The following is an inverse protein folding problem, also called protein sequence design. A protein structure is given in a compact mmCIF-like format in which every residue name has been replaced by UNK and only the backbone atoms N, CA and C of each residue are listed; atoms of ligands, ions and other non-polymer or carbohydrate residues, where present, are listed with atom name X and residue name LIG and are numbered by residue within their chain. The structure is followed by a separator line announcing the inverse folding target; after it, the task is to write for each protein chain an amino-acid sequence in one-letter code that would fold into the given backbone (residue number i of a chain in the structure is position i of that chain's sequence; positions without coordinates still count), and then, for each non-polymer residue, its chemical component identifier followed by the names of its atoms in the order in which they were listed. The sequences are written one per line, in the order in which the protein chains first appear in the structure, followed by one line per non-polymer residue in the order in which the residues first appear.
data_IF_717118830578
#
_entry.id   IF_717118830578
#
_cell.length_a   1.000
_cell.length_b   1.000
_cell.length_c   1.000
_cell.angle_alpha   90.00
_cell.angle_beta   90.00
_cell.angle_gamma   90.00
#
_symmetry.space_group_name_H-M   'P 1'
#
loop_
_entity.id
_entity.type
_entity.pdbx_description
1 polymer ?
#
# COMPACT_ATOMS: atom_id res chain seq x y z
N UNK A 1 41.50 9.97 -44.68
CA UNK A 1 41.11 10.37 -43.46
C UNK A 1 39.41 9.77 -43.82
N UNK A 2 38.59 10.25 -44.45
CA UNK A 2 37.05 10.84 -44.73
C UNK A 2 36.67 9.27 -44.54
N UNK A 3 37.23 8.35 -45.62
CA UNK A 3 36.52 6.63 -44.74
C UNK A 3 36.84 6.46 -43.48
N UNK A 4 37.57 6.58 -42.93
CA UNK A 4 37.62 6.26 -41.21
C UNK A 4 36.60 6.64 -40.79
N UNK A 5 36.51 8.04 -40.89
CA UNK A 5 35.15 8.93 -40.27
C UNK A 5 33.99 8.28 -40.46
N UNK A 6 33.52 8.24 -41.95
CA UNK A 6 32.31 7.58 -42.29
C UNK A 6 31.99 6.15 -41.29
N UNK A 7 33.15 5.13 -41.34
CA UNK A 7 32.66 4.08 -40.69
C UNK A 7 32.56 4.07 -39.41
N UNK A 8 33.47 5.49 -38.65
CA UNK A 8 33.26 5.30 -37.26
C UNK A 8 31.87 6.02 -36.84
N UNK A 9 31.23 7.02 -37.45
CA UNK A 9 30.21 7.55 -37.34
C UNK A 9 28.57 6.17 -37.80
N UNK A 10 29.05 5.25 -38.55
CA UNK A 10 28.17 4.33 -38.97
C UNK A 10 28.08 3.42 -37.33
N UNK A 11 29.50 3.14 -37.36
CA UNK A 11 29.52 2.49 -35.99
C UNK A 11 28.90 3.04 -34.97
N UNK A 12 29.15 4.26 -34.19
CA UNK A 12 28.51 4.86 -33.27
C UNK A 12 26.98 5.08 -33.62
N UNK A 13 26.37 5.30 -34.47
CA UNK A 13 24.49 5.43 -35.18
C UNK A 13 24.64 3.64 -34.73
N UNK A 14 24.51 2.80 -35.18
CA UNK A 14 24.50 1.40 -35.19
C UNK A 14 24.77 0.94 -33.25
N UNK A 15 25.52 0.93 -32.63
CA UNK A 15 25.74 1.27 -31.42
C UNK A 15 24.64 2.38 -31.00
N UNK A 16 24.17 3.03 -31.08
CA UNK A 16 23.47 3.93 -30.41
C UNK A 16 21.93 3.13 -30.58
N UNK A 17 21.30 2.52 -31.64
CA UNK A 17 20.25 1.87 -32.11
C UNK A 17 20.35 0.72 -31.23
N UNK A 18 21.48 -0.08 -31.27
CA UNK A 18 21.22 -1.43 -30.08
C UNK A 18 21.09 -1.23 -28.99
N UNK A 19 21.55 -0.15 -28.67
CA UNK A 19 21.34 -0.13 -26.92
C UNK A 19 19.90 0.46 -26.65
N UNK A 20 19.41 1.55 -27.51
CA UNK A 20 18.04 2.04 -27.84
C UNK A 20 16.71 0.40 -27.38
N UNK A 21 17.39 -0.28 -28.43
CA UNK A 21 16.57 -1.78 -28.67
C UNK A 21 16.60 -2.20 -27.35
N UNK A 22 17.91 -2.44 -26.76
CA UNK A 22 17.98 -3.27 -25.19
C UNK A 22 17.50 -2.52 -24.44
N UNK A 23 17.47 -1.00 -24.43
CA UNK A 23 16.24 -0.32 -23.29
C UNK A 23 15.28 -0.48 -23.69
N UNK A 24 14.42 -0.42 -24.77
CA UNK A 24 12.89 -0.60 -25.12
C UNK A 24 12.71 -2.48 -24.61
N UNK A 25 13.46 -3.46 -25.01
CA UNK A 25 13.44 -5.06 -24.30
C UNK A 25 13.32 -5.23 -23.18
N UNK A 26 14.40 -4.37 -22.26
CA UNK A 26 14.02 -3.94 -20.83
C UNK A 26 12.48 -3.32 -20.39
N UNK A 27 12.15 -2.34 -21.07
CA UNK A 27 10.93 -1.58 -20.73
C UNK A 27 10.06 -2.58 -20.83
N UNK A 28 9.74 -2.88 -22.44
CA UNK A 28 8.89 -3.93 -22.51
C UNK A 28 8.57 -5.32 -21.30
N UNK A 29 9.88 -6.21 -20.88
CA UNK A 29 9.68 -7.53 -20.05
C UNK A 29 9.61 -6.45 -18.86
N UNK A 30 10.08 -5.54 -18.55
CA UNK A 30 9.68 -5.10 -17.19
C UNK A 30 7.79 -4.97 -17.10
N UNK A 31 7.22 -3.98 -18.06
CA UNK A 31 6.11 -3.87 -17.78
C UNK A 31 5.42 -5.09 -18.17
N UNK A 32 5.25 -6.38 -18.95
CA UNK A 32 4.97 -7.36 -19.36
C UNK A 32 5.09 -8.27 -17.75
N UNK A 33 5.93 -8.45 -17.10
CA UNK A 33 6.20 -9.00 -15.28
C UNK A 33 5.45 -8.23 -14.76
N UNK A 34 5.32 -6.78 -14.84
CA UNK A 34 4.57 -6.21 -13.48
C UNK A 34 2.68 -6.24 -14.00
N UNK A 35 2.79 -5.95 -15.05
CA UNK A 35 1.13 -6.57 -15.84
C UNK A 35 0.98 -8.01 -15.33
N UNK A 36 1.59 -9.16 -15.78
CA UNK A 36 1.45 -10.20 -15.48
C UNK A 36 1.42 -10.65 -13.59
N UNK A 37 2.15 -10.51 -13.13
CA UNK A 37 2.24 -10.13 -11.82
C UNK A 37 0.65 -9.41 -11.22
N UNK A 38 0.13 -8.27 -11.79
CA UNK A 38 -0.90 -7.54 -11.33
C UNK A 38 -2.42 -8.70 -11.77
N UNK A 39 -2.54 -9.19 -12.94
CA UNK A 39 -3.08 -10.39 -13.43
C UNK A 39 -3.21 -11.19 -12.81
N UNK A 40 -2.01 -11.83 -12.16
CA UNK A 40 -2.08 -13.28 -11.49
C UNK A 40 -2.82 -12.85 -9.89
N UNK A 41 -2.45 -11.49 -9.65
CA UNK A 41 -3.39 -11.66 -8.52
C UNK A 41 -4.93 -11.20 -8.36
N UNK A 42 -5.55 -10.71 -9.59
CA UNK A 42 -6.47 -10.64 -9.53
C UNK A 42 -6.99 -11.47 -9.83
N UNK A 43 -6.55 -12.83 -10.64
CA UNK A 43 -6.99 -13.91 -11.24
C UNK A 43 -7.27 -15.25 -9.34
N UNK A 44 -6.31 -14.74 -8.89
CA UNK A 44 -6.25 -15.48 -7.51
C UNK A 44 -7.51 -14.80 -6.85
N UNK A 45 -7.44 -13.58 -6.63
CA UNK A 45 -8.42 -13.28 -5.84
C UNK A 45 -10.36 -13.29 -6.45
N UNK A 46 -10.36 -13.33 -7.81
CA UNK A 46 -11.56 -14.01 -8.45
C UNK A 46 -12.10 -15.16 -8.47
N UNK A 47 -10.85 -16.11 -8.36
CA UNK A 47 -10.94 -17.35 -8.30
C UNK A 47 -11.31 -17.69 -6.40
N UNK A 48 -10.46 -16.79 -5.57
CA UNK A 48 -11.34 -17.45 -4.30
C UNK A 48 -12.73 -17.15 -4.40
N UNK A 49 -13.30 -15.69 -5.04
CA UNK A 49 -14.44 -16.37 -4.90
C UNK A 49 -15.44 -16.57 -5.17
N UNK A 50 -15.17 -17.12 -6.56
CA UNK A 50 -15.92 -18.18 -7.50
C UNK A 50 -15.71 -19.71 -6.97
N UNK A 51 -14.57 -19.92 -6.72
CA UNK A 51 -14.70 -21.64 -6.52
C UNK A 51 -14.27 -21.89 -4.53
N UNK A 52 -15.05 -21.94 -3.64
CA UNK A 52 -14.68 -22.79 -2.09
C UNK A 52 -13.79 -23.82 -2.25
N UNK A 53 -13.17 -24.67 -3.47
CA UNK A 53 -12.11 -25.40 -3.08
C UNK A 53 -10.56 -24.81 -3.37
N UNK A 54 -10.86 -23.67 -4.12
CA UNK A 54 -9.61 -22.59 -3.88
C UNK A 54 -9.14 -21.76 -3.01
N UNK A 55 -10.62 -21.54 -2.31
CA UNK A 55 -11.00 -20.58 -0.77
C UNK A 55 -10.25 -21.59 -0.04
N UNK A 56 -10.12 -22.51 0.16
CA UNK A 56 -9.39 -24.01 1.04
C UNK A 56 -8.25 -23.87 0.71
N UNK A 57 -7.69 -24.44 -0.21
CA UNK A 57 -6.22 -24.32 -0.28
C UNK A 57 -5.77 -23.43 -0.41
N UNK A 58 -6.01 -21.89 -0.47
CA UNK A 58 -5.39 -20.67 -0.15
C UNK A 58 -5.65 -20.60 1.27
N UNK A 59 -6.49 -20.93 2.28
CA UNK A 59 -6.69 -20.83 3.81
C UNK A 59 -5.13 -21.72 3.82
N UNK A 60 -4.81 -22.93 3.69
CA UNK A 60 -3.69 -23.84 3.93
C UNK A 60 -2.55 -23.06 3.80
N UNK A 61 -2.74 -22.66 2.80
CA UNK A 61 -1.21 -22.04 2.56
C UNK A 61 -1.15 -20.87 3.44
N UNK A 62 -2.12 -20.06 3.85
CA UNK A 62 -2.09 -18.96 4.59
C UNK A 62 -1.19 -19.53 6.26
N UNK A 63 -2.42 -20.64 6.66
CA UNK A 63 -1.48 -21.22 7.93
C UNK A 63 -0.56 -22.17 7.64
N UNK A 64 -0.06 -22.25 6.98
CA UNK A 64 1.07 -23.03 6.45
C UNK A 64 2.37 -21.37 6.52
N UNK A 65 1.90 -20.89 6.21
CA UNK A 65 2.66 -19.44 6.31
C UNK A 65 2.98 -19.00 7.81
N UNK A 66 2.03 -19.13 8.90
CA UNK A 66 1.83 -19.32 10.42
C UNK A 66 2.89 -19.82 10.95
N UNK A 67 2.39 -21.04 10.17
CA UNK A 67 3.06 -21.93 11.41
C UNK A 67 4.59 -21.77 11.01
N UNK A 68 5.42 -21.00 9.62
CA UNK A 68 6.24 -21.20 9.67
C UNK A 68 6.98 -20.04 10.11
N UNK A 69 6.36 -18.93 10.37
CA UNK A 69 6.27 -17.76 11.14
C UNK A 69 6.64 -18.27 12.31
N UNK A 70 5.68 -18.68 13.06
CA UNK A 70 5.81 -19.32 14.64
C UNK A 70 6.46 -20.13 15.09
N UNK A 71 7.06 -21.23 13.94
CA UNK A 71 8.75 -21.78 13.99
C UNK A 71 9.75 -20.98 13.89
N UNK A 72 9.96 -20.13 12.90
CA UNK A 72 11.07 -19.74 12.42
C UNK A 72 11.24 -18.15 13.23
N UNK A 73 9.96 -17.45 13.27
CA UNK A 73 10.44 -16.08 14.15
C UNK A 73 10.71 -14.74 13.43
N UNK A 74 11.02 -14.85 12.30
CA UNK A 74 11.63 -14.05 11.23
C UNK A 74 11.22 -12.65 11.30
N UNK A 75 9.82 -12.75 11.24
CA UNK A 75 9.36 -10.92 11.66
C UNK A 75 9.47 -10.16 13.09
N UNK A 76 10.18 -11.11 14.15
CA UNK A 76 10.06 -10.28 15.43
C UNK A 76 11.53 -9.42 15.22
N UNK A 77 12.25 -8.86 14.24
CA UNK A 77 13.04 -7.88 14.28
C UNK A 77 14.14 -8.49 15.04
N UNK A 78 14.53 -9.92 15.07
CA UNK A 78 15.74 -10.29 15.22
C UNK A 78 16.92 -10.51 14.41
N UNK A 79 16.75 -9.88 13.25
CA UNK A 79 17.46 -9.85 11.93
C UNK A 79 18.93 -9.10 12.36
N UNK A 80 20.13 -9.64 12.20
CA UNK A 80 21.21 -8.60 12.73
C UNK A 80 21.24 -6.54 12.31
N UNK A 81 20.47 -6.50 10.77
CA UNK A 81 20.00 -5.01 10.80
C UNK A 81 19.15 -4.75 11.80
N UNK A 82 18.11 -5.32 11.93
CA UNK A 82 16.65 -5.01 13.20
C UNK A 82 17.35 -4.72 14.58
N UNK A 83 18.55 -5.45 15.07
CA UNK A 83 19.09 -5.62 16.42
C UNK A 83 19.75 -4.40 16.40
N UNK A 84 20.52 -3.80 15.21
CA UNK A 84 21.07 -2.87 15.33
C UNK A 84 20.81 -1.26 14.83
N UNK A 85 19.66 -1.39 14.48
CA UNK A 85 18.82 -0.53 14.31
C UNK A 85 17.80 -0.09 15.80
N UNK A 86 17.77 -1.10 16.27
CA UNK A 86 16.76 -0.65 17.76
C UNK A 86 18.44 -0.27 18.56
N UNK A 87 19.42 -0.99 18.29
CA UNK A 87 20.80 -0.53 19.70
C UNK A 87 20.91 1.16 18.82
N UNK A 88 21.21 1.36 18.48
CA UNK A 88 21.58 3.03 17.82
C UNK A 88 19.94 3.96 17.92
N UNK A 89 19.30 3.10 18.32
CA UNK A 89 17.94 4.35 18.79
C UNK A 89 16.95 4.92 17.15
N UNK A 90 15.83 4.11 17.22
CA UNK A 90 14.62 4.41 16.41
C UNK A 90 14.59 5.65 16.13
N UNK A 91 14.67 6.85 16.71
CA UNK A 91 14.07 8.24 16.63
C UNK A 91 15.27 8.69 15.97
N UNK A 92 16.63 8.62 16.00
CA UNK A 92 17.80 8.81 15.33
C UNK A 92 17.96 8.58 13.58
N UNK A 93 16.89 7.53 13.39
CA UNK A 93 17.30 7.01 12.09
C UNK A 93 16.38 7.34 11.13
N UNK A 94 16.83 7.33 9.43
CA UNK A 94 15.74 8.03 9.00
C UNK A 94 14.43 7.34 9.04
N UNK A 95 13.70 8.31 8.10
CA UNK A 95 12.01 7.73 8.17
C UNK A 95 11.76 6.31 7.57
N UNK A 96 12.66 5.92 6.24
CA UNK A 96 12.17 4.61 5.47
C UNK A 96 12.76 3.29 6.56
N UNK A 97 13.61 3.39 7.51
CA UNK A 97 14.12 2.88 8.52
C UNK A 97 12.92 2.20 9.40
N UNK A 98 12.53 3.56 10.23
CA UNK A 98 11.62 3.40 10.68
C UNK A 98 9.86 2.58 9.90
N UNK A 99 9.93 3.07 9.00
CA UNK A 99 8.82 2.45 7.87
C UNK A 99 9.06 0.97 7.72
N UNK A 100 10.38 0.70 7.47
CA UNK A 100 10.52 -0.92 7.54
C UNK A 100 10.66 -1.67 8.31
N UNK A 101 11.10 -1.25 9.72
CA UNK A 101 10.49 -1.88 11.01
C UNK A 101 9.14 -1.98 11.44
N UNK A 102 8.42 -0.65 11.12
CA UNK A 102 7.07 -0.84 11.02
C UNK A 102 6.59 -2.00 10.13
N UNK A 103 6.99 -2.29 9.00
CA UNK A 103 6.13 -3.16 7.87
C UNK A 103 6.88 -4.12 8.38
N UNK A 104 7.82 -4.78 9.33
CA UNK A 104 8.50 -6.22 9.55
C UNK A 104 7.47 -6.62 10.52
N UNK A 105 6.97 -5.66 12.05
CA UNK A 105 6.31 -5.60 12.71
C UNK A 105 4.62 -6.19 12.25
N UNK A 106 4.16 -5.45 11.35
CA UNK A 106 2.81 -5.77 10.80
C UNK A 106 2.69 -7.11 10.35
N UNK A 107 3.93 -7.08 9.64
CA UNK A 107 3.47 -8.62 8.64
C UNK A 107 3.87 -9.67 10.06
N UNK A 108 4.39 -9.69 10.60
CA UNK A 108 4.32 -10.20 11.73
C UNK A 108 2.80 -10.15 12.46
N UNK A 109 2.58 -9.57 13.07
CA UNK A 109 0.68 -9.27 13.42
C UNK A 109 0.12 -10.07 12.87
N UNK A 110 0.33 -9.84 11.30
CA UNK A 110 -0.60 -10.30 10.38
C UNK A 110 -1.08 -11.61 10.39
N UNK A 111 0.55 -12.25 10.57
CA UNK A 111 0.60 -13.55 10.53
C UNK A 111 0.35 -14.41 11.83
N UNK A 112 0.35 -13.50 12.92
CA UNK A 112 0.38 -14.31 14.35
C UNK A 112 -1.11 -13.64 14.88
N UNK A 113 -1.68 -13.04 14.18
CA UNK A 113 -3.39 -12.88 14.31
C UNK A 113 -4.24 -14.08 14.84
N UNK A 114 -4.77 -14.05 15.53
CA UNK A 114 -6.32 -15.01 15.93
C UNK A 114 -7.23 -15.22 14.39
N UNK A 115 -7.77 -16.30 14.00
CA UNK A 115 -8.77 -15.87 13.78
C UNK A 115 -9.84 -16.44 14.01
N UNK A 116 -10.88 -15.56 14.08
CA UNK A 116 -12.27 -15.95 15.19
C UNK A 116 -12.79 -16.54 13.82
N UNK A 117 -13.18 -18.12 13.46
CA UNK A 117 -13.94 -18.37 13.05
C UNK A 117 -15.45 -18.26 13.14
N UNK A 118 -15.80 -17.54 12.47
CA UNK A 118 -17.28 -17.47 12.60
C UNK A 118 -18.37 -18.86 12.92
N UNK A 119 -18.05 -19.97 12.87
CA UNK A 119 -18.66 -21.24 13.50
C UNK A 119 -19.11 -21.37 14.56
N UNK A 120 -18.45 -20.93 15.58
CA UNK A 120 -18.99 -20.99 17.23
C UNK A 120 -19.56 -20.22 18.17
N UNK A 121 -20.80 -20.04 17.80
CA UNK A 121 -21.88 -19.23 18.51
C UNK A 121 -22.00 -19.86 19.93
N UNK A 122 -20.39 -19.37 20.58
CA UNK A 122 -20.37 -20.15 22.02
C UNK A 122 -19.41 -18.93 22.53
N UNK A 123 -19.32 -18.14 23.42
CA UNK A 123 -18.90 -17.62 23.95
C UNK A 123 -17.21 -16.97 23.77
N UNK A 124 -16.70 -16.27 23.57
CA UNK A 124 -15.59 -15.21 24.83
C UNK A 124 -15.65 -13.97 24.17
N UNK A 125 -16.47 -13.20 25.02
CA UNK A 125 -15.90 -11.62 24.75
C UNK A 125 -14.64 -11.63 24.90
N UNK A 126 -13.61 -11.60 24.23
CA UNK A 126 -12.71 -10.72 25.14
C UNK A 126 -12.56 -9.57 24.39
N UNK A 127 -12.83 -8.24 24.89
CA UNK A 127 -12.86 -7.37 24.72
C UNK A 127 -11.62 -6.35 25.01
N UNK A 128 -10.44 -6.49 23.90
CA UNK A 128 -9.34 -5.43 24.58
C UNK A 128 -9.89 -4.40 25.09
N UNK A 129 -9.48 -4.54 26.41
CA UNK A 129 -9.85 -2.79 27.16
C UNK A 129 -8.93 -2.03 26.79
N UNK A 130 -8.62 -1.51 25.65
CA UNK A 130 -7.86 -0.30 25.70
C UNK A 130 -8.60 0.53 26.71
N UNK A 131 -7.80 1.12 27.82
CA UNK A 131 -8.15 2.24 28.44
C UNK A 131 -8.30 3.65 27.87
N UNK A 132 -9.35 3.88 27.19
CA UNK A 132 -9.46 5.78 26.48
C UNK A 132 -11.21 5.94 27.16
N UNK A 133 -10.94 6.32 28.64
CA UNK A 133 -12.14 7.70 28.83
C UNK A 133 -13.16 7.61 28.35
N UNK A 134 -14.36 6.91 29.04
CA UNK A 134 -15.42 6.92 28.81
C UNK A 134 -15.67 8.32 29.30
N UNK A 135 -15.92 9.24 28.50
CA UNK A 135 -16.45 10.78 28.02
C UNK A 135 -17.35 11.19 26.86
N UNK A 136 -18.30 10.92 27.04
CA UNK A 136 -19.40 11.39 25.97
C UNK A 136 -18.98 11.88 24.59
N UNK A 137 -19.29 10.47 23.83
CA UNK A 137 -18.78 10.34 22.16
C UNK A 137 -20.26 11.30 21.24
N UNK A 138 -21.49 10.39 22.13
CA UNK A 138 -22.82 11.26 21.64
C UNK A 138 -23.20 12.84 21.67
N UNK A 139 -22.30 13.52 22.64
CA UNK A 139 -22.43 15.14 22.92
C UNK A 139 -21.26 15.69 21.66
N UNK A 140 -20.39 14.86 21.41
CA UNK A 140 -19.63 15.27 20.39
C UNK A 140 -20.00 15.07 19.60
N UNK A 141 -20.78 14.17 18.68
CA UNK A 141 -21.25 14.24 17.54
C UNK A 141 -21.90 14.69 17.31
N UNK A 142 -22.78 15.32 18.18
CA UNK A 142 -23.78 15.96 18.09
C UNK A 142 -23.54 17.63 18.03
N UNK A 143 -22.64 17.83 18.58
CA UNK A 143 -21.63 19.32 18.73
C UNK A 143 -21.20 19.52 17.44
N UNK A 144 -20.37 18.48 16.49
CA UNK A 144 -19.71 18.66 15.28
C UNK A 144 -20.75 18.68 14.42
N UNK A 145 -22.00 18.10 14.61
CA UNK A 145 -23.43 18.02 13.46
C UNK A 145 -24.07 19.71 13.95
N UNK A 146 -24.14 20.20 14.20
CA UNK A 146 -24.10 21.35 14.51
C UNK A 146 -23.59 22.30 14.20
N UNK A 147 -21.79 22.38 14.32
CA UNK A 147 -20.81 23.12 13.71
C UNK A 147 -21.14 22.94 12.64
N UNK A 148 -21.16 22.11 11.40
CA UNK A 148 -21.03 21.55 10.33
C UNK A 148 -22.84 22.56 9.95
N UNK A 149 -23.59 22.13 10.71
CA UNK A 149 -25.01 23.06 9.93
C UNK A 149 -24.98 24.34 9.98
N UNK A 150 -24.21 24.86 10.80
CA UNK A 150 -24.18 26.31 11.50
C UNK A 150 -22.93 27.05 10.30
N UNK A 151 -22.01 26.13 9.95
CA UNK A 151 -20.85 26.71 8.87
C UNK A 151 -21.45 26.47 7.22
N UNK A 152 -22.72 25.37 6.95
CA UNK A 152 -23.20 25.55 5.66
C UNK A 152 -24.56 26.73 5.91
N UNK A 153 -24.92 26.87 7.02
CA UNK A 153 -25.73 28.00 6.94
C UNK A 153 -25.28 29.76 6.88
N UNK A 154 -24.16 29.73 7.00
CA UNK A 154 -23.01 30.89 6.97
C UNK A 154 -22.75 30.73 5.81
N UNK A 155 -22.14 29.93 4.81
CA UNK A 155 -21.83 29.38 3.79
C UNK A 155 -23.30 30.30 2.69
N UNK A 156 -24.33 29.37 3.66
CA UNK A 156 -25.40 30.21 2.22
C UNK A 156 -26.30 31.63 2.67
N UNK A 157 -25.96 32.25 3.72
CA UNK A 157 -26.19 33.50 4.29
C UNK A 157 -25.09 34.67 3.56
N UNK A 158 -24.09 33.73 3.48
CA UNK A 158 -22.70 34.68 2.97
C UNK A 158 -22.60 34.54 0.98
N UNK A 159 -23.96 35.19 0.49
CA UNK A 159 -24.14 34.62 -0.72
C UNK A 159 -22.93 35.49 -1.67
N UNK A 160 -21.83 36.71 -1.35
CA UNK A 160 -21.25 37.32 -1.78
C UNK A 160 -19.54 36.55 -1.38
N UNK A 161 -19.02 35.86 -2.59
CA UNK A 161 -18.12 35.97 -2.79
C UNK A 161 -17.57 34.56 -2.65
N UNK A 162 -17.70 33.99 -4.01
CA UNK A 162 -17.19 32.66 -4.83
C UNK A 162 -15.62 32.62 -4.71
N UNK A 163 -14.41 31.80 -4.23
CA UNK A 163 -13.05 32.12 -3.97
C UNK A 163 -12.68 32.24 -5.63
N UNK A 164 -12.42 33.32 -6.08
CA UNK A 164 -11.56 33.57 -7.23
C UNK A 164 -10.26 33.10 -7.83
N UNK A 165 -9.82 31.91 -6.65
CA UNK A 165 -8.45 31.44 -6.81
C UNK A 165 -8.60 29.85 -6.70
N UNK A 166 -8.85 28.76 -7.46
CA UNK A 166 -9.14 27.30 -7.96
C UNK A 166 -8.34 26.99 -9.16
N UNK A 167 -7.28 26.53 -9.31
CA UNK A 167 -6.50 26.42 -10.38
C UNK A 167 -7.69 25.32 -11.62
N UNK A 168 -8.85 25.48 -11.92
CA UNK A 168 -9.24 24.68 -13.28
C UNK A 168 -10.44 25.61 -13.60
N UNK A 169 -10.30 26.41 -14.43
CA UNK A 169 -10.99 26.39 -15.35
C UNK A 169 -11.33 25.66 -16.48
N UNK A 170 -12.46 24.78 -16.49
CA UNK A 170 -12.92 23.33 -17.09
C UNK A 170 -13.43 24.22 -18.38
N UNK A 171 -12.02 23.37 -19.25
CA UNK A 171 -12.80 24.12 -20.72
C UNK A 171 -13.95 24.08 -21.42
N UNK A 172 -14.27 25.25 -21.58
CA UNK A 172 -15.53 25.98 -22.36
C UNK A 172 -15.05 25.96 -23.72
N UNK A 173 -15.07 24.46 -24.34
CA UNK A 173 -14.89 24.20 -25.66
C UNK A 173 -16.78 23.77 -26.43
N UNK A 174 -17.19 24.97 -27.14
CA UNK A 174 -17.97 24.78 -27.78
C UNK A 174 -17.02 24.64 -29.06
N UNK A 175 -18.17 23.21 -29.31
CA UNK A 175 -18.01 23.29 -31.19
C UNK A 175 -19.11 22.02 -31.34
#
# INVERSE_FOLDING_TARGET
MKQRDHVTQMRSLLFRHVMKQKRIKKIKSKTYHRLKNKDKLKVESAEMLMDPEAAKEQARKQEFKRAEERMTLKHKNKSKWARRILEGGLNAQDEGTRAAMAEQLHRHALLTRKIDTVKDSSSSSDSCSDDNDEGSNEDRASELLGKAKDKTLKVLEDDEELPNSGLFPFMLFSV
#
